data_IF_858697470840
#
_entry.id   IF_858697470840
#
_cell.length_a   1.000
_cell.length_b   1.000
_cell.length_c   1.000
_cell.angle_alpha   90.00
_cell.angle_beta   90.00
_cell.angle_gamma   90.00
#
_symmetry.space_group_name_H-M   'P 1'
#
loop_
_entity.id
_entity.type
_entity.pdbx_description
1 polymer ?
#
# COMPACT_ATOMS: atom_id res chain seq x y z
N UNK A 1 6.95 -7.70 -6.95
CA UNK A 1 7.98 -5.91 -7.25
C UNK A 1 6.79 -4.71 -7.41
N UNK A 2 7.60 -3.68 -6.70
CA UNK A 2 6.81 -2.56 -6.32
C UNK A 2 6.51 -2.05 -7.81
N UNK A 3 5.18 -1.19 -7.43
CA UNK A 3 4.51 -0.71 -8.24
C UNK A 3 5.40 0.64 -8.89
N UNK A 4 5.53 1.19 -8.38
CA UNK A 4 6.64 2.26 -8.54
C UNK A 4 8.20 2.13 -8.69
N UNK A 5 9.00 1.55 -9.41
CA UNK A 5 10.41 1.64 -9.43
C UNK A 5 11.60 2.76 -8.74
N UNK A 6 12.50 2.82 -8.67
CA UNK A 6 13.51 3.36 -8.58
C UNK A 6 14.27 3.86 -9.55
N UNK A 7 13.97 3.02 -10.77
CA UNK A 7 14.51 3.18 -12.24
C UNK A 7 13.54 3.97 -13.21
N UNK A 8 12.19 4.22 -12.41
CA UNK A 8 11.06 5.38 -13.03
C UNK A 8 11.60 6.30 -12.77
N UNK A 9 11.44 6.50 -11.59
CA UNK A 9 12.08 7.80 -10.63
C UNK A 9 13.30 8.07 -11.32
N UNK A 10 14.30 7.51 -11.22
CA UNK A 10 15.39 7.85 -12.21
C UNK A 10 15.25 8.39 -13.87
N UNK A 11 14.51 7.88 -14.21
CA UNK A 11 13.78 8.62 -15.84
C UNK A 11 13.12 9.65 -15.83
N UNK A 12 12.31 9.98 -14.76
CA UNK A 12 11.40 11.41 -14.27
C UNK A 12 12.34 12.68 -13.90
N UNK A 13 13.24 11.80 -12.93
CA UNK A 13 13.83 12.98 -12.44
C UNK A 13 15.44 13.14 -12.86
N UNK A 14 15.66 12.04 -14.14
CA UNK A 14 17.51 12.69 -14.44
C UNK A 14 18.21 12.60 -13.76
N UNK A 15 18.21 11.48 -12.22
CA UNK A 15 19.41 11.41 -11.72
C UNK A 15 20.97 11.16 -12.39
N UNK A 16 22.02 11.84 -11.45
CA UNK A 16 23.36 11.70 -11.70
C UNK A 16 23.49 10.42 -11.18
N UNK A 17 24.12 9.78 -12.33
CA UNK A 17 24.76 8.30 -12.46
C UNK A 17 25.97 8.19 -10.67
N UNK A 18 26.42 9.62 -10.43
CA UNK A 18 27.56 9.16 -9.13
C UNK A 18 26.75 9.31 -7.79
N UNK A 19 25.20 9.57 -7.71
CA UNK A 19 24.65 9.48 -6.35
C UNK A 19 23.73 8.66 -6.42
N UNK A 20 23.64 7.38 -7.57
CA UNK A 20 22.95 6.59 -7.81
C UNK A 20 22.64 5.53 -6.68
N UNK A 21 23.44 5.06 -5.89
CA UNK A 21 23.65 4.42 -4.90
C UNK A 21 22.80 4.87 -3.50
N UNK A 22 23.27 6.27 -3.25
CA UNK A 22 22.11 7.19 -2.21
C UNK A 22 20.85 7.55 -2.29
N UNK A 23 20.87 8.00 -3.68
CA UNK A 23 19.61 8.01 -3.91
C UNK A 23 18.39 7.07 -4.10
N UNK A 24 19.26 5.55 -4.19
CA UNK A 24 18.16 4.52 -4.35
C UNK A 24 17.99 4.41 -2.74
N UNK A 25 18.81 4.40 -1.41
CA UNK A 25 18.33 4.49 -0.43
C UNK A 25 17.72 5.04 -0.13
N UNK A 26 17.46 6.71 -0.41
CA UNK A 26 16.67 7.68 0.30
C UNK A 26 15.10 6.95 -0.28
N UNK A 27 15.16 6.80 -1.87
CA UNK A 27 13.94 6.21 -2.36
C UNK A 27 13.38 5.27 -1.52
N UNK A 28 13.87 4.02 -1.22
CA UNK A 28 13.45 2.52 -0.34
C UNK A 28 13.12 3.43 0.91
N UNK A 29 13.74 4.17 1.61
CA UNK A 29 13.03 4.80 2.88
C UNK A 29 12.21 5.71 2.49
N UNK A 30 11.91 6.61 1.96
CA UNK A 30 10.68 7.29 1.59
C UNK A 30 9.39 6.31 1.21
N UNK A 31 9.64 5.25 0.80
CA UNK A 31 8.49 3.59 0.29
C UNK A 31 8.54 3.14 1.68
N UNK A 32 9.21 2.90 2.23
CA UNK A 32 9.18 2.14 3.63
C UNK A 32 8.41 3.07 4.79
N UNK A 33 8.61 4.85 4.29
CA UNK A 33 8.05 5.20 5.53
C UNK A 33 6.38 5.80 4.99
N UNK A 34 6.48 5.74 3.75
CA UNK A 34 4.67 5.80 3.01
C UNK A 34 4.06 4.50 3.70
N UNK A 35 4.54 3.44 3.15
CA UNK A 35 3.55 2.30 3.07
C UNK A 35 3.11 2.08 5.04
N UNK A 36 4.30 2.92 6.34
CA UNK A 36 3.83 2.84 7.14
C UNK A 36 2.58 4.10 8.17
N UNK A 37 2.55 5.24 7.07
CA UNK A 37 1.55 5.89 7.37
C UNK A 37 0.35 5.43 6.45
N UNK A 38 0.66 4.96 5.60
CA UNK A 38 -0.94 4.08 4.68
C UNK A 38 -1.32 3.00 5.54
N UNK A 39 -0.71 2.37 6.30
CA UNK A 39 -0.86 0.91 7.65
C UNK A 39 -0.95 0.10 6.23
N UNK A 40 -0.66 0.00 4.77
CA UNK A 40 -0.54 -1.56 3.79
C UNK A 40 0.75 -1.15 3.10
N UNK A 41 1.13 -2.38 2.38
CA UNK A 41 1.95 -2.50 1.40
C UNK A 41 1.20 -1.79 0.09
N UNK A 42 2.23 -1.40 -0.80
CA UNK A 42 1.75 -0.54 -2.01
C UNK A 42 2.01 -1.44 -3.01
N UNK A 43 3.16 -2.47 -3.13
CA UNK A 43 3.30 -3.52 -3.76
C UNK A 43 2.18 -4.48 -3.84
N UNK A 44 1.75 -4.99 -4.80
CA UNK A 44 0.49 -6.22 -4.72
C UNK A 44 1.52 -7.52 -3.83
N UNK A 45 1.07 -8.12 -2.69
CA UNK A 45 1.30 -9.12 -2.26
C UNK A 45 0.03 -10.09 -2.03
N UNK A 46 0.36 -11.21 -2.14
CA UNK A 46 -0.76 -12.37 -1.64
C UNK A 46 -0.65 -12.44 0.49
N UNK A 47 -1.82 -12.36 0.62
CA UNK A 47 -2.10 -11.88 2.11
C UNK A 47 -3.54 -13.25 2.26
N UNK A 48 -2.92 -13.56 3.90
CA UNK A 48 -3.75 -14.91 4.20
C UNK A 48 -4.13 -14.55 6.06
N UNK A 49 -5.61 -14.43 5.69
CA UNK A 49 -6.40 -14.20 7.04
C UNK A 49 -7.50 -14.98 7.33
N UNK A 50 -7.85 -14.72 8.28
CA UNK A 50 -8.87 -15.50 9.30
C UNK A 50 -9.84 -14.55 9.76
N UNK A 51 -11.75 -14.14 9.32
CA UNK A 51 -12.41 -13.32 10.28
C UNK A 51 -13.85 -13.84 10.11
N UNK A 52 -14.26 -13.49 10.72
CA UNK A 52 -15.85 -14.08 10.94
C UNK A 52 -16.76 -13.13 10.65
N UNK A 53 -17.28 -13.48 10.34
CA UNK A 53 -18.83 -13.54 9.32
C UNK A 53 -19.00 -13.03 10.02
N UNK A 54 -20.14 -11.78 9.83
CA UNK A 54 -21.23 -10.36 10.77
C UNK A 54 -22.10 -9.59 9.42
N UNK A 55 -23.10 -9.91 9.57
CA UNK A 55 -24.26 -9.64 8.89
C UNK A 55 -23.92 -9.80 7.22
N UNK A 56 -23.63 -10.68 6.80
CA UNK A 56 -23.22 -11.39 5.68
C UNK A 56 -22.08 -10.82 5.19
N UNK A 57 -20.95 -10.02 6.20
CA UNK A 57 -19.77 -9.51 5.47
C UNK A 57 -18.76 -10.12 6.11
N UNK A 58 -17.66 -10.13 5.45
CA UNK A 58 -16.31 -10.23 5.86
C UNK A 58 -15.45 -8.99 5.58
N UNK A 59 -14.73 -8.52 6.05
CA UNK A 59 -13.23 -7.52 6.27
C UNK A 59 -12.31 -7.67 6.31
N UNK A 60 -11.20 -7.61 4.98
CA UNK A 60 -9.84 -7.68 5.25
C UNK A 60 -9.40 -6.90 5.37
N UNK A 61 -7.99 -7.34 6.14
CA UNK A 61 -7.36 -6.14 6.54
C UNK A 61 -6.16 -5.16 5.74
N UNK A 62 -6.64 -5.69 4.40
CA UNK A 62 -5.71 -4.82 2.98
C UNK A 62 -7.22 -4.36 1.97
N UNK A 63 -7.01 -3.01 2.08
CA UNK A 63 -8.11 -2.37 0.90
C UNK A 63 -6.92 -2.86 -0.10
N UNK A 64 -7.61 -3.01 -1.59
CA UNK A 64 -7.58 -2.88 -3.34
C UNK A 64 -7.16 -4.41 -3.27
N UNK A 65 -8.07 -5.08 -3.12
CA UNK A 65 -7.95 -6.59 -3.51
C UNK A 65 -7.79 -6.50 -5.22
N UNK A 66 -6.51 -7.34 -5.62
CA UNK A 66 -6.28 -7.23 -7.02
C UNK A 66 -6.79 -8.51 -7.62
N UNK A 67 -6.85 -9.91 -6.48
CA UNK A 67 -7.65 -11.26 -6.92
C UNK A 67 -7.53 -11.62 -5.61
N UNK A 68 -9.04 -12.17 -5.67
CA UNK A 68 -9.23 -13.02 -4.54
C UNK A 68 -9.10 -14.45 -4.92
N UNK A 69 -7.95 -15.25 -4.62
CA UNK A 69 -8.08 -16.76 -4.57
C UNK A 69 -8.81 -17.36 -4.23
N UNK A 70 -8.95 -17.69 -2.60
CA UNK A 70 -9.54 -18.42 -2.18
C UNK A 70 -10.27 -18.13 -0.50
N UNK A 71 -11.53 -18.71 -0.60
CA UNK A 71 -12.32 -18.41 0.47
C UNK A 71 -12.48 -19.49 0.84
N UNK A 72 -12.19 -19.84 2.18
CA UNK A 72 -12.80 -21.35 2.81
C UNK A 72 -13.47 -21.17 3.86
N UNK A 73 -14.49 -21.86 4.27
CA UNK A 73 -15.49 -21.85 5.39
C UNK A 73 -14.47 -23.02 6.46
N UNK A 74 -14.21 -22.18 7.83
CA UNK A 74 -13.12 -23.27 8.45
C UNK A 74 -14.29 -24.35 9.62
N UNK A 75 -15.27 -23.80 9.44
CA UNK A 75 -16.36 -24.74 10.34
C UNK A 75 -16.89 -26.05 9.05
N UNK A 76 -17.18 -26.15 7.69
CA UNK A 76 -17.10 -26.95 7.33
C UNK A 76 -15.97 -27.65 5.86
N UNK A 77 -14.75 -26.91 5.95
CA UNK A 77 -13.67 -27.02 5.32
C UNK A 77 -13.92 -27.02 3.74
N UNK A 78 -14.88 -25.90 3.68
CA UNK A 78 -15.62 -26.00 1.94
C UNK A 78 -15.17 -24.94 1.50
N UNK A 79 -15.11 -24.87 -0.09
CA UNK A 79 -14.94 -23.45 -0.74
C UNK A 79 -15.96 -22.70 -0.15
N UNK A 80 -16.10 -21.18 -0.26
CA UNK A 80 -17.49 -20.57 -0.29
C UNK A 80 -17.16 -19.92 -1.82
N UNK A 81 -17.94 -20.22 -2.44
CA UNK A 81 -18.34 -20.29 -4.12
C UNK A 81 -18.54 -19.02 -4.33
N UNK A 82 -19.62 -18.20 -4.34
CA UNK A 82 -19.63 -17.12 -4.33
C UNK A 82 -20.01 -15.62 -3.54
N UNK A 83 -19.11 -14.97 -3.72
CA UNK A 83 -19.11 -13.71 -3.00
C UNK A 83 -18.55 -12.32 -4.04
N UNK A 84 -19.40 -11.28 -3.59
CA UNK A 84 -19.09 -10.22 -4.23
C UNK A 84 -18.08 -9.16 -3.40
N UNK A 85 -17.27 -8.50 -4.07
CA UNK A 85 -16.56 -7.96 -3.60
C UNK A 85 -16.09 -6.39 -3.73
N UNK A 86 -16.43 -5.96 -2.55
CA UNK A 86 -16.39 -4.16 -2.80
C UNK A 86 -15.43 -3.29 -1.76
N UNK A 87 -13.60 -2.76 -2.59
CA UNK A 87 -12.85 -2.17 -1.81
C UNK A 87 -12.62 -3.85 -0.53
N UNK A 88 -12.55 -3.62 0.81
CA UNK A 88 -12.32 -4.18 1.52
C UNK A 88 -13.32 -4.97 2.55
N UNK A 89 -14.87 -4.88 1.80
CA UNK A 89 -15.94 -5.98 1.75
C UNK A 89 -16.31 -6.38 0.96
N UNK A 90 -15.88 -8.04 1.62
CA UNK A 90 -16.47 -9.22 0.90
C UNK A 90 -18.33 -9.63 1.13
N UNK A 91 -18.80 -9.82 0.57
CA UNK A 91 -20.24 -9.84 0.64
C UNK A 91 -20.56 -11.20 0.01
N UNK A 92 -21.17 -12.21 0.87
CA UNK A 92 -21.35 -13.81 0.91
C UNK A 92 -23.02 -13.27 0.77
N UNK A 93 -22.98 -14.12 -0.55
CA UNK A 93 -24.18 -14.34 -0.77
C UNK A 93 -25.59 -15.32 -0.38
N UNK A 94 -24.51 -15.97 0.63
CA UNK A 94 -25.59 -17.27 1.46
C UNK A 94 -26.04 -16.71 3.08
N UNK A 95 -26.38 -16.92 3.46
CA UNK A 95 -26.52 -16.65 4.81
C UNK A 95 -26.45 -17.88 5.81
N UNK A 96 -26.24 -18.94 5.16
CA UNK A 96 -26.04 -20.14 5.81
C UNK A 96 -24.37 -19.65 6.78
N UNK A 97 -23.62 -18.65 5.78
CA UNK A 97 -21.98 -18.52 6.16
C UNK A 97 -22.55 -17.88 7.45
N UNK A 98 -23.13 -16.79 8.51
CA UNK A 98 -23.52 -16.31 9.62
C UNK A 98 -22.95 -16.56 10.50
N UNK A 99 -21.71 -15.83 11.33
CA UNK A 99 -20.85 -16.21 12.26
C UNK A 99 -20.19 -17.33 12.06
N UNK A 100 -19.82 -17.97 10.98
CA UNK A 100 -18.89 -18.78 10.43
C UNK A 100 -17.88 -18.13 10.75
N UNK A 101 -16.76 -18.75 10.44
CA UNK A 101 -15.01 -18.14 10.75
C UNK A 101 -14.26 -18.78 9.23
N UNK A 102 -14.09 -17.23 8.32
CA UNK A 102 -13.65 -18.25 7.04
C UNK A 102 -11.98 -17.56 6.75
N UNK A 103 -11.20 -18.55 6.49
CA UNK A 103 -9.86 -18.15 6.06
C UNK A 103 -9.86 -17.63 4.20
N UNK A 104 -8.97 -16.82 4.59
CA UNK A 104 -9.36 -15.83 3.31
C UNK A 104 -7.99 -15.74 2.96
N UNK A 105 -7.47 -16.00 1.06
CA UNK A 105 -6.21 -15.62 0.42
C UNK A 105 -6.04 -14.97 -0.51
N UNK A 106 -5.49 -14.21 -0.58
CA UNK A 106 -6.22 -12.81 -2.01
C UNK A 106 -4.38 -12.31 -1.98
N UNK A 107 -4.55 -11.46 -3.21
CA UNK A 107 -3.75 -10.40 -3.14
C UNK A 107 -3.93 -9.12 -3.36
N UNK A 108 -3.55 -8.05 -2.68
CA UNK A 108 -3.81 -6.97 -2.77
C UNK A 108 -2.85 -5.88 -2.60
N UNK A 109 -3.50 -4.47 -3.03
CA UNK A 109 -1.99 -3.76 -3.38
C UNK A 109 -2.23 -3.52 -4.70
N UNK A 110 -0.84 -2.64 -5.55
CA UNK A 110 -1.35 -1.37 -6.46
C UNK A 110 -0.04 -2.71 -8.04
N UNK A 111 -0.83 -2.77 -9.01
CA UNK A 111 -0.17 -3.16 -10.07
C UNK A 111 0.64 -2.08 -10.30
N UNK A 112 1.78 -2.00 -11.38
CA UNK A 112 2.66 -0.74 -12.30
C UNK A 112 1.59 0.31 -13.38
N UNK A 113 0.11 -0.86 -13.60
CA UNK A 113 -0.64 -0.16 -14.39
C UNK A 113 -1.69 0.30 -13.73
N UNK A 114 -2.12 -0.02 -12.52
CA UNK A 114 -3.37 0.74 -11.25
C UNK A 114 -2.33 1.77 -10.27
N UNK A 115 -0.81 2.06 -10.33
CA UNK A 115 -0.40 2.60 -9.43
C UNK A 115 -0.91 4.21 -9.50
N UNK A 116 -1.53 4.66 -8.89
CA UNK A 116 -2.24 6.10 -8.52
C UNK A 116 -1.37 7.12 -8.95
N UNK A 117 -1.56 8.16 -9.92
CA UNK A 117 -0.51 9.31 -10.67
C UNK A 117 -0.24 10.04 -9.19
N UNK A 118 -1.16 10.66 -8.68
CA UNK A 118 -1.75 11.71 -7.33
C UNK A 118 -0.11 10.82 -6.27
N UNK A 119 -0.39 9.69 -6.08
CA UNK A 119 0.47 8.87 -5.11
C UNK A 119 2.17 8.77 -5.57
N UNK A 120 1.91 8.78 -7.27
CA UNK A 120 3.41 8.38 -7.73
C UNK A 120 4.23 10.11 -7.51
N UNK A 121 3.56 11.26 -7.73
CA UNK A 121 3.49 12.38 -7.65
C UNK A 121 4.17 12.59 -5.90
N UNK A 122 3.95 12.08 -5.25
CA UNK A 122 3.27 12.39 -3.70
C UNK A 122 4.93 11.93 -3.28
N UNK A 123 5.15 10.37 -3.92
CA UNK A 123 6.69 9.78 -3.69
C UNK A 123 7.73 10.94 -3.98
N UNK A 124 6.97 11.18 -5.92
CA UNK A 124 8.68 12.17 -6.24
C UNK A 124 8.89 13.20 -5.19
N UNK A 125 8.14 14.24 -5.11
CA UNK A 125 7.82 15.06 -3.94
C UNK A 125 8.45 14.76 -2.51
N UNK A 126 8.17 13.65 -1.98
CA UNK A 126 8.62 13.03 -0.67
C UNK A 126 10.41 13.13 -0.89
N UNK A 127 10.60 12.47 -2.16
CA UNK A 127 11.90 11.95 -2.72
C UNK A 127 12.55 12.73 -2.62
N UNK A 128 12.34 14.15 -3.22
CA UNK A 128 13.41 15.56 -3.67
C UNK A 128 13.34 15.71 -2.47
N UNK A 129 12.27 16.41 -1.37
CA UNK A 129 12.70 16.55 0.12
C UNK A 129 13.38 16.07 1.08
N UNK A 130 13.55 14.20 1.11
CA UNK A 130 14.62 13.97 2.01
C UNK A 130 16.11 14.32 1.30
N UNK A 131 15.84 13.92 -0.12
CA UNK A 131 17.36 14.27 -0.76
C UNK A 131 18.30 15.56 -0.45
N UNK A 132 17.06 16.52 -0.02
CA UNK A 132 17.32 18.07 0.16
C UNK A 132 17.97 18.21 1.82
N UNK A 133 17.11 17.36 2.36
CA UNK A 133 18.07 17.37 3.87
C UNK A 133 18.87 16.57 3.75
N UNK A 134 18.95 15.28 3.40
CA UNK A 134 20.38 14.67 3.13
C UNK A 134 21.40 15.51 2.62
N UNK A 135 21.55 16.75 1.61
CA UNK A 135 22.38 16.84 1.34
C UNK A 135 22.76 18.07 2.01
N UNK A 136 22.24 18.69 2.90
CA UNK A 136 22.15 19.40 4.33
C UNK A 136 23.09 19.11 5.20
N UNK A 137 22.66 17.65 5.60
CA UNK A 137 23.16 17.00 6.73
C UNK A 137 24.91 16.60 6.56
N UNK A 138 24.94 16.31 5.08
CA UNK A 138 26.39 15.89 4.48
C UNK A 138 27.13 17.18 4.39
N UNK A 139 26.76 18.62 4.39
CA UNK A 139 27.21 19.71 4.07
C UNK A 139 27.57 20.50 5.53
N UNK A 140 27.06 19.59 7.05
CA UNK A 140 27.02 19.99 8.64
C UNK A 140 26.58 21.77 8.58
N UNK A 141 25.61 21.93 7.62
CA UNK A 141 24.41 22.85 7.77
C UNK A 141 23.75 22.62 8.94
N UNK A 142 23.28 23.98 9.31
CA UNK A 142 22.09 24.08 10.32
C UNK A 142 20.79 23.23 9.87
N UNK A 143 20.27 21.96 10.58
CA UNK A 143 19.51 20.99 9.84
C UNK A 143 18.19 21.28 10.35
N UNK A 144 17.33 22.16 10.08
CA UNK A 144 16.08 22.34 9.83
C UNK A 144 15.13 20.82 9.20
N UNK A 145 14.63 20.00 9.45
CA UNK A 145 14.20 18.98 8.90
C UNK A 145 12.99 19.32 8.35
N UNK A 146 13.07 19.53 6.75
CA UNK A 146 11.96 19.76 6.04
C UNK A 146 10.55 19.19 6.12
N UNK A 147 9.33 19.90 6.91
CA UNK A 147 8.38 19.24 6.95
C UNK A 147 7.57 19.07 5.73
N UNK A 148 6.44 17.90 5.61
CA UNK A 148 6.22 17.53 4.81
C UNK A 148 4.97 18.73 4.46
N UNK A 149 5.03 18.86 3.33
CA UNK A 149 4.35 19.74 2.77
C UNK A 149 2.73 19.74 2.92
N UNK A 150 1.26 20.01 3.03
CA UNK A 150 0.22 19.86 3.50
C UNK A 150 -0.33 19.15 2.61
N UNK A 151 -0.02 19.58 1.13
CA UNK A 151 -0.43 18.92 -0.25
C UNK A 151 -0.23 16.95 -0.13
N UNK A 152 1.16 16.90 0.35
CA UNK A 152 1.49 15.71 0.04
C UNK A 152 0.73 14.74 1.24
N UNK A 153 0.33 15.15 2.24
CA UNK A 153 -0.11 14.60 3.40
C UNK A 153 -1.94 14.72 3.20
N UNK A 154 -2.52 15.07 2.02
CA UNK A 154 -4.00 15.30 2.01
C UNK A 154 -3.90 14.08 0.99
N UNK A 155 -2.90 13.85 0.11
CA UNK A 155 -2.60 12.33 -1.06
C UNK A 155 -2.83 11.51 -0.26
N UNK A 156 -1.78 11.36 1.12
CA UNK A 156 -1.58 9.94 2.15
C UNK A 156 -2.43 9.67 2.72
N UNK A 157 -3.54 10.81 2.76
CA UNK A 157 -4.50 10.81 3.39
C UNK A 157 -6.31 10.10 3.17
N UNK A 158 -5.66 10.34 1.89
CA UNK A 158 -6.80 9.75 0.81
C UNK A 158 -6.73 8.15 0.56
N UNK A 159 -5.25 7.74 1.16
CA UNK A 159 -5.21 6.45 0.72
C UNK A 159 -4.61 5.68 2.07
N UNK A 160 -4.59 6.69 3.09
CA UNK A 160 -4.67 6.07 4.42
C UNK A 160 -5.61 5.14 4.47
N UNK A 161 -5.80 3.99 5.46
CA UNK A 161 -6.28 2.86 6.00
C UNK A 161 -7.11 3.40 6.68
N UNK A 162 -8.29 3.65 6.73
CA UNK A 162 -9.43 3.91 7.82
C UNK A 162 -9.60 2.86 8.50
N UNK A 163 -8.98 2.67 9.80
CA UNK A 163 -9.61 2.29 10.81
C UNK A 163 -11.20 2.09 11.28
N UNK A 164 -11.39 0.74 10.95
CA UNK A 164 -13.01 0.92 10.98
C UNK A 164 -13.29 0.85 12.85
#
# INVERSE_FOLDING_TARGET
MHPFTFEELQKILELNPTELVTDELIFNSVITNLEKQLAYSLADKNYNEIQTVKDHKVYTENDNITEMINIIDMNTKEKVPNCIINGREIFLLSTEYENHVLFLNYNAGFTAEDFPADLKEAIVKLFLLKKKDFIKQTNNEDIQFSETPQEILNIINIYRRKTL
#
